data_IF_102839961095
#
_entry.id   IF_102839961095
#
_cell.length_a   1.000
_cell.length_b   1.000
_cell.length_c   1.000
_cell.angle_alpha   90.00
_cell.angle_beta   90.00
_cell.angle_gamma   90.00
#
_symmetry.space_group_name_H-M   'P 1'
#
loop_
_entity.id
_entity.type
_entity.pdbx_description
1 polymer ?
#
# COMPACT_ATOMS: atom_id res chain seq x y z
N UNK A 1 29.94 -45.34 3.54
CA UNK A 1 28.82 -45.91 3.10
C UNK A 1 27.57 -44.85 3.21
N UNK A 2 27.63 -44.64 1.51
CA UNK A 2 26.60 -43.74 1.57
C UNK A 2 25.19 -44.45 1.47
N UNK A 3 24.32 -43.45 2.33
CA UNK A 3 23.23 -43.58 1.39
C UNK A 3 22.26 -42.05 1.65
N UNK A 4 22.01 -42.18 0.14
CA UNK A 4 21.04 -40.67 -0.56
C UNK A 4 19.56 -41.22 -0.63
N UNK A 5 18.86 -40.76 -0.08
CA UNK A 5 17.61 -41.19 -0.19
C UNK A 5 16.70 -40.24 -1.12
N UNK A 6 15.98 -40.33 -1.94
CA UNK A 6 15.59 -39.10 -2.72
C UNK A 6 14.05 -39.70 -3.03
N UNK A 7 13.38 -38.35 -3.13
CA UNK A 7 11.80 -38.84 -3.61
C UNK A 7 10.56 -39.56 -2.58
N UNK A 8 9.51 -38.99 -2.93
CA UNK A 8 8.74 -37.85 -3.81
C UNK A 8 7.58 -37.18 -3.44
N UNK A 9 7.66 -36.03 -4.48
CA UNK A 9 6.19 -35.25 -4.38
C UNK A 9 5.10 -35.78 -4.42
N UNK A 10 4.40 -35.14 -3.81
CA UNK A 10 2.29 -36.15 -4.65
C UNK A 10 1.95 -34.11 -4.64
N UNK A 11 1.21 -34.36 -5.57
CA UNK A 11 0.38 -33.48 -6.32
C UNK A 11 -0.94 -34.11 -5.85
N UNK A 12 -1.99 -33.19 -5.25
CA UNK A 12 -3.56 -33.37 -5.89
C UNK A 12 -4.19 -31.70 -5.20
N UNK A 13 -4.56 -31.15 -6.82
CA UNK A 13 -5.60 -30.84 -7.02
C UNK A 13 -6.63 -29.75 -6.74
N UNK A 14 -7.29 -28.65 -7.36
CA UNK A 14 -7.97 -27.70 -7.81
C UNK A 14 -9.13 -27.63 -6.38
N UNK A 15 -9.28 -26.80 -6.29
CA UNK A 15 -10.42 -25.47 -5.92
C UNK A 15 -10.74 -24.22 -6.61
N UNK A 16 -11.72 -24.25 -7.51
CA UNK A 16 -12.19 -23.07 -8.67
C UNK A 16 -12.53 -21.90 -7.90
N UNK A 17 -12.03 -21.23 -8.59
CA UNK A 17 -12.74 -19.52 -8.47
C UNK A 17 -14.21 -19.89 -8.74
N UNK A 18 -14.92 -18.73 -7.73
CA UNK A 18 -16.49 -18.50 -7.74
C UNK A 18 -16.22 -17.32 -8.48
N UNK A 19 -16.59 -16.97 -9.64
CA UNK A 19 -17.66 -15.91 -10.24
C UNK A 19 -19.48 -16.03 -9.76
N UNK A 20 -19.38 -15.30 -8.86
CA UNK A 20 -21.23 -14.80 -8.48
C UNK A 20 -21.34 -13.70 -9.42
N UNK A 21 -22.35 -14.30 -10.85
CA UNK A 21 -23.29 -13.76 -11.13
C UNK A 21 -24.63 -13.23 -11.06
N UNK A 22 -25.27 -12.83 -10.31
CA UNK A 22 -26.72 -12.70 -10.27
C UNK A 22 -26.85 -11.18 -10.25
N UNK A 23 -27.55 -9.91 -11.18
CA UNK A 23 -29.34 -10.04 -11.63
C UNK A 23 -30.14 -9.75 -10.95
N UNK A 24 -31.05 -8.57 -11.34
CA UNK A 24 -32.24 -7.79 -10.74
C UNK A 24 -31.54 -6.95 -10.82
N UNK A 25 -32.68 -5.84 -11.04
CA UNK A 25 -33.84 -5.55 -12.04
C UNK A 25 -34.32 -4.33 -12.73
N UNK A 26 -34.44 -4.12 -13.84
CA UNK A 26 -35.11 -3.10 -14.24
C UNK A 26 -36.95 -2.42 -13.56
N UNK A 27 -36.48 -1.02 -13.39
CA UNK A 27 -37.79 -0.73 -12.67
C UNK A 27 -38.45 0.69 -13.10
N UNK A 28 -39.47 0.68 -14.28
CA UNK A 28 -40.19 1.43 -15.09
C UNK A 28 -39.97 3.00 -14.51
N UNK A 29 -39.90 3.71 -15.69
CA UNK A 29 -40.47 5.28 -16.29
C UNK A 29 -42.11 4.77 -16.27
N UNK A 30 -42.32 6.25 -16.15
CA UNK A 30 -43.87 6.86 -16.39
C UNK A 30 -43.69 8.20 -16.09
N UNK A 31 -43.68 9.15 -17.58
CA UNK A 31 -44.72 10.19 -17.34
C UNK A 31 -44.89 11.33 -16.61
N UNK A 32 -45.21 13.04 -17.53
CA UNK A 32 -46.09 13.70 -16.98
C UNK A 32 -45.15 15.10 -17.15
N UNK A 33 -44.80 16.11 -18.33
CA UNK A 33 -45.40 17.45 -18.36
C UNK A 33 -45.48 18.03 -17.84
N UNK A 34 -44.45 19.45 -17.78
CA UNK A 34 -44.81 20.86 -17.29
C UNK A 34 -44.09 21.68 -17.63
N UNK A 35 -44.16 22.28 -18.68
CA UNK A 35 -43.41 24.16 -18.62
C UNK A 35 -44.10 24.90 -17.90
N UNK A 36 -42.95 25.91 -17.36
CA UNK A 36 -43.46 27.32 -17.06
C UNK A 36 -41.97 28.09 -17.25
N UNK A 37 -41.78 29.07 -17.55
CA UNK A 37 -40.75 29.98 -18.16
C UNK A 37 -41.48 31.09 -16.92
N UNK A 38 -40.42 31.38 -16.15
CA UNK A 38 -40.53 33.23 -15.67
C UNK A 38 -38.96 33.46 -14.85
N UNK A 39 -38.66 33.92 -15.66
CA UNK A 39 -37.53 35.22 -16.00
C UNK A 39 -37.00 35.50 -14.64
N UNK A 40 -35.78 34.76 -14.26
CA UNK A 40 -34.62 35.01 -13.13
C UNK A 40 -33.59 35.21 -13.71
N UNK A 41 -33.27 35.54 -14.60
CA UNK A 41 -31.88 35.27 -15.59
C UNK A 41 -30.61 36.30 -14.64
N UNK A 42 -30.49 37.36 -13.69
CA UNK A 42 -29.65 37.95 -13.11
C UNK A 42 -29.38 36.85 -12.26
N UNK A 43 -30.24 36.84 -11.47
CA UNK A 43 -30.08 35.96 -10.04
C UNK A 43 -29.64 34.51 -9.90
N UNK A 44 -29.57 33.59 -11.13
CA UNK A 44 -29.17 32.31 -11.11
C UNK A 44 -27.64 32.19 -11.37
N UNK A 45 -27.15 33.18 -12.22
CA UNK A 45 -25.74 33.42 -12.57
C UNK A 45 -24.97 33.65 -11.68
N UNK A 46 -25.39 34.56 -10.29
CA UNK A 46 -24.32 35.03 -8.99
C UNK A 46 -24.80 33.90 -7.97
N UNK A 47 -26.01 33.11 -8.01
CA UNK A 47 -25.64 31.92 -7.11
C UNK A 47 -25.05 31.11 -7.48
N UNK A 48 -24.96 30.75 -8.27
CA UNK A 48 -24.05 29.39 -9.04
C UNK A 48 -22.79 30.12 -8.82
N UNK A 49 -21.97 31.25 -9.11
CA UNK A 49 -20.80 31.69 -8.53
C UNK A 49 -20.10 31.78 -7.20
N UNK A 50 -21.40 32.00 -6.51
CA UNK A 50 -21.15 31.91 -4.99
C UNK A 50 -21.22 30.54 -4.41
N UNK A 51 -22.06 29.92 -4.95
CA UNK A 51 -22.00 28.12 -4.39
C UNK A 51 -20.59 27.73 -4.96
N UNK A 52 -19.75 27.85 -5.68
CA UNK A 52 -18.50 27.41 -6.52
C UNK A 52 -17.43 28.07 -5.89
N UNK A 53 -17.34 29.25 -5.07
CA UNK A 53 -16.66 30.01 -4.17
C UNK A 53 -16.78 28.90 -3.03
N UNK A 54 -17.92 29.37 -2.26
CA UNK A 54 -18.37 27.87 -1.14
C UNK A 54 -17.62 27.05 -1.33
N UNK A 55 -17.64 26.47 -2.19
CA UNK A 55 -17.25 24.72 -2.59
C UNK A 55 -15.24 24.73 -2.56
N UNK A 56 -15.34 25.89 -2.94
CA UNK A 56 -13.63 26.25 -3.43
C UNK A 56 -13.02 26.57 -1.83
N UNK A 57 -13.32 27.22 -1.30
CA UNK A 57 -13.19 28.04 0.25
C UNK A 57 -13.11 26.15 1.18
N UNK A 58 -14.45 25.31 0.96
CA UNK A 58 -14.39 24.34 1.87
C UNK A 58 -13.63 23.27 1.51
N UNK A 59 -13.21 23.67 0.14
CA UNK A 59 -12.05 22.13 -0.93
C UNK A 59 -10.89 22.83 0.31
N UNK A 60 -10.70 24.11 0.29
CA UNK A 60 -8.77 24.78 0.98
C UNK A 60 -8.85 24.30 2.13
N UNK A 61 -10.20 24.47 2.85
CA UNK A 61 -10.32 24.65 4.53
C UNK A 61 -10.38 22.98 4.59
N UNK A 62 -10.96 22.36 3.78
CA UNK A 62 -10.33 20.62 4.53
C UNK A 62 -9.16 20.18 4.38
N UNK A 63 -8.42 20.66 3.18
CA UNK A 63 -7.03 20.52 2.85
C UNK A 63 -6.12 20.78 3.95
N UNK A 64 -6.56 22.33 4.38
CA UNK A 64 -5.87 22.91 5.10
C UNK A 64 -6.08 22.26 6.69
N UNK A 65 -7.45 22.06 6.80
CA UNK A 65 -7.40 20.78 8.25
C UNK A 65 -6.78 19.13 8.65
N UNK A 66 -6.75 19.28 7.53
CA UNK A 66 -5.29 17.58 7.14
C UNK A 66 -4.57 18.08 7.23
N UNK A 67 -3.97 19.28 7.40
CA UNK A 67 -2.44 19.86 7.33
C UNK A 67 -1.99 20.31 8.65
N UNK A 68 -3.06 20.73 9.29
CA UNK A 68 -3.27 21.51 10.83
C UNK A 68 -3.34 20.48 12.22
N UNK A 69 -3.62 19.11 11.33
CA UNK A 69 -4.12 17.73 12.05
C UNK A 69 -2.68 17.57 13.01
N UNK A 70 -0.95 17.44 12.58
CA UNK A 70 0.07 17.35 13.18
C UNK A 70 0.05 15.95 13.26
N UNK A 71 -0.56 14.83 12.69
CA UNK A 71 -1.00 13.58 12.83
C UNK A 71 0.13 12.80 11.80
N UNK A 72 1.30 14.09 11.41
CA UNK A 72 2.50 13.60 10.92
C UNK A 72 3.22 12.65 12.02
N UNK A 73 3.06 11.16 11.35
CA UNK A 73 3.96 9.79 12.64
C UNK A 73 5.14 10.37 13.21
N UNK A 74 5.70 10.54 14.45
CA UNK A 74 7.14 10.83 14.72
C UNK A 74 8.22 10.08 13.81
N UNK A 75 9.44 10.50 13.32
CA UNK A 75 10.40 9.00 12.78
C UNK A 75 10.58 7.88 13.72
N UNK A 76 10.64 7.75 14.79
CA UNK A 76 10.38 6.62 15.73
C UNK A 76 9.49 5.85 15.57
N UNK A 77 7.64 6.00 15.21
CA UNK A 77 6.89 5.37 14.92
C UNK A 77 6.71 4.37 13.65
N UNK A 78 7.96 5.28 12.47
CA UNK A 78 7.59 4.52 11.04
C UNK A 78 8.79 3.70 11.18
N UNK A 79 10.00 4.34 11.74
CA UNK A 79 11.06 3.37 11.69
C UNK A 79 11.34 2.94 12.25
N UNK A 80 10.49 2.29 13.51
CA UNK A 80 11.27 2.07 15.03
C UNK A 80 12.42 1.84 15.32
N UNK A 81 12.54 1.08 16.33
CA UNK A 81 13.90 1.44 16.87
C UNK A 81 14.78 -0.09 16.63
N UNK A 82 14.36 -1.07 16.00
CA UNK A 82 14.93 -2.34 15.75
C UNK A 82 15.71 -2.46 14.50
N UNK A 83 16.48 -2.67 14.55
CA UNK A 83 17.60 -2.74 13.78
C UNK A 83 18.10 -4.15 13.18
N UNK A 84 17.65 -5.00 11.61
CA UNK A 84 18.08 -6.06 11.35
C UNK A 84 19.53 -5.68 10.25
N UNK A 85 20.24 -7.18 10.42
CA UNK A 85 21.22 -7.01 9.31
C UNK A 85 21.20 -7.99 8.12
N UNK A 86 21.57 -7.31 7.10
CA UNK A 86 20.90 -8.33 6.19
C UNK A 86 22.54 -8.51 5.33
N UNK A 87 22.71 -9.84 4.66
CA UNK A 87 23.87 -9.90 4.24
C UNK A 87 23.44 -10.44 2.83
N UNK A 88 24.03 -10.05 1.96
CA UNK A 88 23.62 -9.93 0.60
C UNK A 88 24.78 -10.25 -0.39
N UNK A 89 24.67 -10.96 -1.32
CA UNK A 89 25.60 -11.47 -2.21
C UNK A 89 26.89 -12.49 -1.90
N UNK A 90 27.66 -13.35 -2.63
CA UNK A 90 28.35 -14.29 -2.09
C UNK A 90 29.66 -13.85 -1.07
N UNK A 91 29.51 -12.27 -1.15
CA UNK A 91 30.63 -11.92 -0.50
C UNK A 91 30.44 -11.64 1.01
N UNK A 92 28.87 -11.62 1.30
CA UNK A 92 28.17 -11.41 2.37
C UNK A 92 28.47 -9.74 2.84
N UNK A 93 28.12 -8.67 2.19
CA UNK A 93 27.96 -7.72 2.14
C UNK A 93 26.70 -7.14 2.92
N UNK A 94 27.09 -6.20 4.22
CA UNK A 94 26.06 -6.33 5.33
C UNK A 94 25.82 -4.91 5.19
N UNK A 95 24.43 -5.12 5.45
CA UNK A 95 23.23 -3.50 5.38
C UNK A 95 22.51 -3.97 6.79
N UNK A 96 22.98 -2.65 7.47
CA UNK A 96 22.13 -2.64 8.38
C UNK A 96 20.33 -1.52 8.36
N UNK A 97 19.96 -2.20 8.73
CA UNK A 97 18.22 -1.45 8.24
C UNK A 97 17.14 -1.01 9.21
N UNK A 98 16.56 -0.93 9.44
CA UNK A 98 15.31 -0.55 10.32
C UNK A 98 14.29 -1.12 10.21
N UNK A 99 13.84 -2.34 10.81
CA UNK A 99 12.82 -3.25 10.77
C UNK A 99 11.70 -2.77 10.20
N UNK A 100 11.48 -1.60 11.09
CA UNK A 100 10.07 -1.04 10.90
C UNK A 100 9.68 -0.98 9.19
N UNK A 101 9.93 0.12 8.99
CA UNK A 101 10.43 0.65 7.17
C UNK A 101 10.43 -0.70 6.59
N UNK A 102 11.80 -1.84 6.77
CA UNK A 102 11.04 -3.04 6.01
C UNK A 102 10.26 -3.78 5.63
N UNK A 103 9.62 -3.74 6.96
CA UNK A 103 8.10 -4.75 7.47
C UNK A 103 7.21 -4.08 6.50
N UNK A 104 7.06 -2.45 6.89
CA UNK A 104 6.15 -1.96 6.29
C UNK A 104 6.15 -1.76 4.26
N UNK A 105 7.01 -1.83 3.74
CA UNK A 105 7.24 -1.31 2.36
C UNK A 105 7.06 -3.06 1.76
N UNK A 106 7.86 -4.50 2.57
CA UNK A 106 7.89 -5.55 1.88
C UNK A 106 7.66 -6.77 2.81
N UNK A 107 6.80 -6.95 2.14
CA UNK A 107 5.42 -8.05 2.92
C UNK A 107 6.29 -9.33 3.22
N UNK A 108 7.19 -9.96 2.23
CA UNK A 108 8.25 -10.85 2.54
C UNK A 108 9.10 -10.58 3.68
N UNK A 109 9.89 -9.60 3.73
CA UNK A 109 10.98 -9.06 4.65
C UNK A 109 10.22 -9.43 6.11
N UNK A 110 8.99 -8.89 6.13
CA UNK A 110 7.73 -8.66 7.40
C UNK A 110 7.49 -10.15 7.89
N UNK A 111 7.26 -11.13 6.78
CA UNK A 111 7.07 -12.56 6.93
C UNK A 111 8.24 -13.35 7.98
N UNK A 112 9.17 -13.01 6.90
CA UNK A 112 10.75 -13.66 7.21
C UNK A 112 11.37 -13.11 9.14
N UNK A 113 10.77 -12.12 9.20
CA UNK A 113 11.09 -11.04 10.32
C UNK A 113 10.71 -11.68 11.44
N UNK A 114 9.21 -11.73 10.96
CA UNK A 114 8.13 -11.55 12.34
C UNK A 114 7.96 -13.34 12.46
N UNK A 115 8.53 -14.20 11.95
CA UNK A 115 8.42 -15.33 11.98
C UNK A 115 9.34 -16.07 13.31
N UNK A 116 8.96 -17.16 14.24
CA UNK A 116 9.80 -17.58 15.27
C UNK A 116 11.01 -18.50 14.48
N UNK A 117 10.95 -18.35 13.25
CA UNK A 117 12.52 -18.64 12.79
C UNK A 117 13.62 -18.13 13.24
N UNK A 118 14.60 -18.65 12.61
CA UNK A 118 16.47 -17.89 13.64
C UNK A 118 16.56 -16.44 12.56
N UNK A 119 15.88 -16.09 12.09
CA UNK A 119 15.87 -15.02 10.82
C UNK A 119 15.03 -13.61 12.14
N UNK A 120 13.71 -14.30 12.44
CA UNK A 120 12.94 -13.33 13.38
C UNK A 120 13.93 -13.53 14.20
N UNK A 121 14.21 -14.08 15.26
CA UNK A 121 14.80 -14.18 16.40
C UNK A 121 16.17 -13.83 16.77
N UNK A 122 17.14 -13.53 15.55
CA UNK A 122 18.95 -13.11 15.70
C UNK A 122 18.46 -11.95 14.93
N UNK A 123 17.17 -11.36 14.24
CA UNK A 123 17.57 -10.32 13.21
C UNK A 123 18.47 -10.15 12.35
N UNK A 124 18.51 -10.99 11.70
CA UNK A 124 19.74 -11.69 10.43
C UNK A 124 19.41 -12.12 9.44
N UNK A 125 19.16 -11.63 8.51
CA UNK A 125 19.18 -12.40 7.05
C UNK A 125 20.18 -12.89 5.82
N UNK A 126 19.95 -13.86 5.49
CA UNK A 126 21.78 -14.27 4.14
C UNK A 126 20.67 -14.02 2.87
N UNK A 127 20.89 -13.59 1.82
CA UNK A 127 20.74 -13.31 0.41
C UNK A 127 21.87 -13.60 -0.04
N UNK A 128 22.10 -14.88 -0.48
CA UNK A 128 23.73 -15.53 -0.90
C UNK A 128 23.34 -15.04 -2.79
N UNK A 129 21.97 -15.51 -3.09
CA UNK A 129 22.24 -15.05 -4.80
C UNK A 129 21.71 -13.59 -5.12
N UNK A 130 21.17 -13.00 -4.46
CA UNK A 130 21.55 -11.52 -4.62
C UNK A 130 22.37 -10.96 -4.92
N UNK A 131 22.74 -9.63 -6.49
CA UNK A 131 23.54 -8.75 -6.46
C UNK A 131 23.50 -7.45 -4.97
N UNK A 132 24.41 -6.89 -4.35
CA UNK A 132 24.84 -5.90 -4.09
C UNK A 132 24.86 -4.77 -4.21
N UNK A 133 24.48 -4.47 -5.34
CA UNK A 133 24.28 -3.09 -6.17
C UNK A 133 23.20 -3.33 -6.32
N UNK A 134 22.46 -4.03 -7.05
CA UNK A 134 20.80 -4.20 -7.23
C UNK A 134 20.53 -4.17 -5.67
N UNK A 135 20.72 -4.66 -5.00
CA UNK A 135 20.16 -4.97 -3.34
C UNK A 135 20.23 -3.02 -2.72
N UNK A 136 21.44 -2.61 -3.12
CA UNK A 136 21.65 -0.71 -2.73
C UNK A 136 20.59 -0.18 -3.24
N UNK A 137 20.32 0.21 -4.68
CA UNK A 137 19.37 0.63 -5.41
C UNK A 137 17.98 0.09 -4.35
N UNK A 138 17.74 -0.78 -4.06
CA UNK A 138 16.39 -1.42 -3.62
C UNK A 138 16.29 -0.86 -2.14
N UNK A 139 17.37 -0.54 -1.18
CA UNK A 139 17.71 0.40 0.18
C UNK A 139 17.28 1.51 -0.47
N UNK A 140 18.05 2.36 -1.38
CA UNK A 140 17.26 3.50 -1.54
C UNK A 140 15.50 3.66 -2.00
N UNK A 141 15.19 3.01 -2.92
CA UNK A 141 13.75 2.60 -2.59
C UNK A 141 13.23 2.68 -1.51
N UNK A 142 13.01 1.70 -0.24
CA UNK A 142 12.47 1.15 0.89
C UNK A 142 13.10 2.81 1.51
N UNK A 143 13.87 3.18 1.68
CA UNK A 143 14.05 5.17 2.18
C UNK A 143 13.63 6.04 2.20
N UNK A 144 13.68 5.78 0.92
CA UNK A 144 13.00 7.50 0.03
C UNK A 144 11.98 7.63 -1.11
N UNK A 145 11.37 6.32 -0.86
CA UNK A 145 10.55 5.95 -1.98
C UNK A 145 10.55 6.71 -3.48
N UNK A 146 11.55 6.51 -4.03
CA UNK A 146 12.45 6.66 -5.26
C UNK A 146 13.53 5.89 -5.98
N UNK A 147 13.46 5.51 -7.12
CA UNK A 147 14.48 4.75 -7.65
C UNK A 147 15.58 5.31 -8.38
#
# INVERSE_FOLDING_TARGET
MSVNSTTPIKADQQSTYKHSSLSSSSEKNDDVKGSSSTTEDGVVLEKAKTDRDLAERKRTEAVSLRKSRGDDPEFLEIMGSEIVDIYVGPQKKLFRVHRGILCDKVPYLRKMFSSGFVEGLEGEAFFPEDDPKCFDSFMGWIYFGTL
#
